data_IF_247601895883
#
_entry.id   IF_247601895883
#
_cell.length_a   1.000
_cell.length_b   1.000
_cell.length_c   1.000
_cell.angle_alpha   90.00
_cell.angle_beta   90.00
_cell.angle_gamma   90.00
#
_symmetry.space_group_name_H-M   'P 1'
#
loop_
_entity.id
_entity.type
_entity.pdbx_description
1 polymer ?
#
# COMPACT_ATOMS: atom_id res chain seq x y z
N UNK A 1 51.90 -46.97 -38.50
CA UNK A 1 51.89 -46.09 -39.30
C UNK A 1 50.88 -44.93 -38.81
N UNK A 2 51.29 -44.39 -37.63
CA UNK A 2 52.03 -42.59 -37.95
C UNK A 2 50.93 -42.17 -39.12
N UNK A 3 50.37 -41.09 -38.46
CA UNK A 3 50.56 -39.39 -38.57
C UNK A 3 50.27 -38.76 -37.71
N UNK A 4 51.15 -37.73 -37.43
CA UNK A 4 50.83 -36.64 -36.12
C UNK A 4 50.57 -35.24 -37.12
N UNK A 5 49.68 -34.61 -36.81
CA UNK A 5 49.74 -33.13 -37.06
C UNK A 5 49.30 -32.56 -35.93
N UNK A 6 50.16 -32.10 -34.77
CA UNK A 6 50.50 -30.46 -34.38
C UNK A 6 49.37 -29.72 -34.11
N UNK A 7 49.07 -29.17 -33.01
CA UNK A 7 49.93 -27.31 -32.86
C UNK A 7 49.28 -26.83 -31.88
N UNK A 8 49.76 -26.44 -30.59
CA UNK A 8 50.31 -25.20 -30.36
C UNK A 8 49.67 -24.18 -29.26
N UNK A 9 50.13 -24.01 -28.46
CA UNK A 9 49.99 -23.05 -26.86
C UNK A 9 48.83 -21.61 -27.38
N UNK A 10 47.72 -21.79 -26.21
CA UNK A 10 47.10 -20.56 -25.91
C UNK A 10 47.11 -20.70 -24.25
N UNK A 11 48.09 -20.21 -23.72
CA UNK A 11 48.01 -19.52 -22.37
C UNK A 11 46.91 -18.10 -22.24
N UNK A 12 45.90 -18.70 -21.83
CA UNK A 12 45.47 -17.32 -21.21
C UNK A 12 44.12 -17.22 -20.33
N UNK A 13 44.98 -17.23 -18.95
CA UNK A 13 44.21 -16.52 -18.20
C UNK A 13 42.82 -17.00 -17.42
N UNK A 14 42.74 -17.18 -16.24
CA UNK A 14 41.98 -16.75 -15.13
C UNK A 14 40.50 -18.10 -15.21
N UNK A 15 41.17 -19.25 -14.43
CA UNK A 15 40.23 -19.93 -13.14
C UNK A 15 39.25 -18.78 -12.12
N UNK A 16 38.48 -18.52 -12.67
CA UNK A 16 37.09 -17.61 -11.57
C UNK A 16 36.07 -18.60 -11.24
N UNK A 17 35.99 -19.11 -10.30
CA UNK A 17 34.83 -19.82 -9.20
C UNK A 17 33.80 -19.83 -9.81
N UNK A 18 32.56 -20.49 -10.59
CA UNK A 18 31.27 -20.16 -10.00
C UNK A 18 30.74 -19.99 -8.97
N UNK A 19 30.66 -18.34 -8.77
CA UNK A 19 30.30 -17.93 -7.20
C UNK A 19 28.74 -17.88 -7.57
N UNK A 20 27.74 -19.03 -6.51
CA UNK A 20 26.69 -19.31 -6.35
C UNK A 20 25.75 -18.12 -6.49
N UNK A 21 25.28 -18.33 -7.14
CA UNK A 21 23.48 -17.19 -6.47
C UNK A 21 23.30 -16.83 -5.38
N UNK A 22 23.59 -15.49 -5.07
CA UNK A 22 22.94 -15.28 -3.22
C UNK A 22 21.83 -14.01 -4.04
N UNK A 23 20.88 -14.35 -3.72
CA UNK A 23 19.77 -13.46 -3.90
C UNK A 23 20.25 -12.04 -3.14
N UNK A 24 20.22 -10.83 -3.49
CA UNK A 24 20.24 -9.91 -2.38
C UNK A 24 19.06 -9.11 -1.97
N UNK A 25 19.24 -9.94 -0.84
CA UNK A 25 18.29 -9.54 0.57
C UNK A 25 17.83 -8.28 0.57
N UNK A 26 17.11 -7.47 -0.48
CA UNK A 26 16.66 -6.14 -1.09
C UNK A 26 15.93 -5.71 0.74
N UNK A 27 17.13 -5.09 1.49
CA UNK A 27 16.70 -4.30 2.56
C UNK A 27 15.45 -3.64 2.53
N UNK A 28 14.29 -3.58 3.42
CA UNK A 28 13.02 -3.34 3.04
C UNK A 28 13.71 -1.80 3.26
N UNK A 29 13.13 -1.13 1.98
CA UNK A 29 13.35 0.35 1.54
C UNK A 29 12.87 1.26 2.26
N UNK A 30 13.07 2.27 2.80
CA UNK A 30 11.89 3.14 3.67
C UNK A 30 11.12 3.67 2.70
N UNK A 31 10.04 3.59 3.42
CA UNK A 31 9.00 4.11 2.78
C UNK A 31 8.73 5.53 2.59
N UNK A 32 8.42 5.64 1.01
CA UNK A 32 8.42 7.27 0.50
C UNK A 32 8.11 8.29 1.32
N UNK A 33 8.17 9.56 1.86
CA UNK A 33 7.70 10.72 2.69
C UNK A 33 6.42 11.22 2.08
N UNK A 34 6.43 10.88 1.12
CA UNK A 34 4.69 11.26 0.43
C UNK A 34 3.61 10.13 0.76
N UNK A 35 3.79 8.95 0.74
CA UNK A 35 3.37 7.72 1.05
C UNK A 35 2.89 7.77 2.99
N UNK A 36 3.92 7.91 3.24
CA UNK A 36 3.64 8.54 4.66
C UNK A 36 2.71 9.73 4.76
N UNK A 37 3.20 10.94 4.25
CA UNK A 37 1.95 11.64 4.74
C UNK A 37 0.39 11.29 3.91
N UNK A 38 0.21 10.58 2.85
CA UNK A 38 -0.97 10.43 2.29
C UNK A 38 -1.69 9.30 3.49
N UNK A 39 -0.80 8.46 3.99
CA UNK A 39 -1.84 7.10 5.15
C UNK A 39 -2.01 8.35 5.95
N UNK A 40 -1.00 9.34 6.46
CA UNK A 40 -1.53 10.22 7.78
C UNK A 40 -2.56 11.30 7.70
N UNK A 41 -2.74 11.75 6.62
CA UNK A 41 -4.23 12.68 5.67
C UNK A 41 -5.32 11.61 5.79
N UNK A 42 -4.86 10.32 4.97
CA UNK A 42 -6.09 9.18 5.26
C UNK A 42 -6.54 9.27 7.06
N UNK A 43 -6.22 8.79 8.09
CA UNK A 43 -6.35 8.15 8.80
C UNK A 43 -7.24 9.83 9.79
N UNK A 44 -5.96 10.93 9.66
CA UNK A 44 -6.52 11.93 9.95
C UNK A 44 -8.08 12.47 9.18
N UNK A 45 -8.04 12.02 8.39
CA UNK A 45 -9.25 12.29 7.63
C UNK A 45 -10.48 12.09 8.04
N UNK A 46 -10.62 10.43 8.30
CA UNK A 46 -11.16 9.32 8.63
C UNK A 46 -11.34 9.92 10.39
N UNK A 47 -10.93 10.13 10.97
CA UNK A 47 -10.91 10.77 12.70
C UNK A 47 -11.81 11.92 12.31
N UNK A 48 -11.52 12.84 11.55
CA UNK A 48 -12.40 14.00 11.62
C UNK A 48 -13.78 13.55 11.12
N UNK A 49 -14.13 12.61 9.96
CA UNK A 49 -15.21 12.34 9.63
C UNK A 49 -16.20 11.75 10.73
N UNK A 50 -15.73 10.88 11.28
CA UNK A 50 -16.25 10.15 12.79
C UNK A 50 -16.72 11.12 13.84
N UNK A 51 -15.62 12.16 13.82
CA UNK A 51 -16.56 13.21 14.81
C UNK A 51 -17.08 13.93 14.47
N UNK A 52 -17.37 14.45 12.86
CA UNK A 52 -18.42 15.22 12.25
C UNK A 52 -19.78 14.76 12.32
N UNK A 53 -19.84 13.22 12.12
CA UNK A 53 -20.79 12.57 12.57
C UNK A 53 -21.46 12.64 13.67
N UNK A 54 -20.38 11.93 14.71
CA UNK A 54 -20.78 12.67 16.46
C UNK A 54 -21.32 13.54 16.55
N UNK A 55 -20.86 14.74 16.26
CA UNK A 55 -21.42 15.98 16.76
C UNK A 55 -22.70 16.50 15.62
N UNK A 56 -23.17 15.36 14.15
CA UNK A 56 -24.18 16.50 13.57
C UNK A 56 -23.95 17.23 12.63
N UNK A 57 -22.67 17.26 12.60
CA UNK A 57 -21.92 18.84 11.62
C UNK A 57 -20.95 18.05 10.96
N UNK A 58 -21.38 18.09 9.39
CA UNK A 58 -21.07 17.48 8.66
C UNK A 58 -20.25 18.01 7.57
N UNK A 59 -19.32 18.08 7.13
CA UNK A 59 -18.24 19.36 5.76
C UNK A 59 -18.34 18.21 4.83
N UNK A 60 -18.70 19.01 3.60
CA UNK A 60 -18.81 18.23 2.48
C UNK A 60 -17.46 18.08 2.10
N UNK A 61 -16.70 19.05 1.99
CA UNK A 61 -15.66 18.45 1.08
C UNK A 61 -14.67 17.58 2.14
N UNK A 62 -14.78 17.54 3.42
CA UNK A 62 -14.12 15.52 3.84
C UNK A 62 -14.13 14.63 3.08
N UNK A 63 -15.15 14.27 2.46
CA UNK A 63 -15.54 12.77 1.88
C UNK A 63 -14.99 12.50 0.86
N UNK A 64 -14.46 14.28 -0.25
CA UNK A 64 -13.45 13.89 -1.09
C UNK A 64 -12.21 13.88 -0.34
N UNK A 65 -11.90 14.54 0.16
CA UNK A 65 -10.65 14.74 1.00
C UNK A 65 -10.11 13.03 1.26
N UNK A 66 -10.78 12.22 2.28
CA UNK A 66 -10.65 10.80 1.94
C UNK A 66 -10.40 10.15 0.91
N UNK A 67 -11.92 10.19 -0.40
CA UNK A 67 -11.62 9.47 -1.32
C UNK A 67 -10.62 9.22 -2.13
N UNK A 68 -10.03 10.77 -2.56
CA UNK A 68 -8.57 11.12 -2.96
C UNK A 68 -7.36 10.72 -2.19
N UNK A 69 -7.19 10.33 -0.75
CA UNK A 69 -5.96 10.05 -0.05
C UNK A 69 -6.27 8.68 -0.48
N UNK A 70 -7.54 7.94 -0.17
CA UNK A 70 -7.85 6.41 -0.41
C UNK A 70 -6.69 6.13 -1.90
N UNK A 71 -6.87 6.61 -2.89
CA UNK A 71 -6.40 6.58 -4.75
C UNK A 71 -5.40 6.87 -4.79
N UNK A 72 -4.67 7.49 -3.62
CA UNK A 72 -3.00 8.11 -4.04
C UNK A 72 -2.32 7.02 -3.42
N UNK A 73 -2.84 5.93 -2.72
CA UNK A 73 -2.03 4.85 -1.55
C UNK A 73 -1.80 3.53 -2.65
N UNK A 74 -0.67 2.52 -2.56
CA UNK A 74 -0.58 1.67 -3.26
C UNK A 74 -1.20 0.47 -2.75
N UNK A 75 -2.48 0.12 -2.71
CA UNK A 75 -3.40 -0.61 -2.04
C UNK A 75 -3.09 -2.11 -2.91
N UNK A 76 -3.38 -3.65 -2.14
CA UNK A 76 -3.97 -4.30 -3.10
C UNK A 76 -5.00 -3.72 -3.59
N UNK A 77 -5.48 -4.53 -5.24
CA UNK A 77 -6.91 -4.23 -5.37
C UNK A 77 -8.10 -4.71 -4.49
N UNK A 78 -8.00 -5.89 -3.69
CA UNK A 78 -8.79 -6.49 -2.92
C UNK A 78 -9.19 -5.16 -1.56
N UNK A 79 -7.69 -5.16 -1.37
CA UNK A 79 -8.28 -3.91 -0.11
C UNK A 79 -8.70 -2.64 -0.50
N UNK A 80 -8.36 -2.10 -1.70
CA UNK A 80 -8.88 -0.57 -2.06
C UNK A 80 -10.28 -0.80 -2.13
N UNK A 81 -10.76 -1.83 -2.86
CA UNK A 81 -12.42 -2.11 -3.22
C UNK A 81 -13.21 -2.38 -2.10
N UNK A 82 -12.75 -3.13 -1.22
CA UNK A 82 -13.11 -3.27 0.46
C UNK A 82 -13.24 -1.00 0.93
N UNK A 83 -12.02 -0.97 0.69
CA UNK A 83 -11.91 0.49 1.70
C UNK A 83 -12.62 1.47 0.90
N UNK A 84 -13.09 1.32 -0.46
CA UNK A 84 -14.19 2.28 -1.47
C UNK A 84 -15.51 2.17 -0.75
N UNK A 85 -15.77 1.02 -0.59
CA UNK A 85 -17.02 0.65 -0.58
C UNK A 85 -17.49 0.47 0.70
N UNK A 86 -16.55 0.61 1.76
CA UNK A 86 -16.74 1.14 3.35
C UNK A 86 -17.20 2.72 3.09
N UNK A 87 -15.58 3.50 2.17
CA UNK A 87 -16.68 4.88 2.42
C UNK A 87 -17.92 5.48 1.80
N UNK A 88 -18.06 4.79 0.46
CA UNK A 88 -19.80 4.62 -0.07
C UNK A 88 -20.69 4.51 0.75
N UNK A 89 -20.76 3.45 1.46
CA UNK A 89 -21.71 2.94 2.66
C UNK A 89 -22.08 3.82 3.16
N UNK A 90 -20.85 4.24 4.17
CA UNK A 90 -20.80 5.29 5.32
C UNK A 90 -21.08 6.58 4.71
N UNK A 91 -21.07 7.13 3.57
CA UNK A 91 -21.65 8.40 2.69
C UNK A 91 -23.44 8.04 2.67
N UNK A 92 -23.82 6.92 1.96
CA UNK A 92 -25.32 6.52 1.85
C UNK A 92 -26.18 6.19 3.22
N UNK A 93 -25.21 5.90 4.29
CA UNK A 93 -26.39 5.28 5.43
C UNK A 93 -26.41 6.95 5.81
N UNK A 94 -25.27 7.76 5.81
CA UNK A 94 -25.54 9.34 6.59
C UNK A 94 -26.49 10.14 5.74
N UNK A 95 -26.55 10.15 4.43
CA UNK A 95 -27.49 10.44 3.59
C UNK A 95 -29.40 9.94 3.69
N UNK A 96 -29.04 8.94 4.12
CA UNK A 96 -30.52 8.31 4.84
C UNK A 96 -30.79 8.35 6.74
N UNK A 97 -29.63 9.38 7.12
CA UNK A 97 -30.03 9.46 8.56
C UNK A 97 -29.52 8.46 9.17
N UNK A 98 -28.90 7.25 9.04
CA UNK A 98 -28.47 6.02 9.32
C UNK A 98 -27.18 6.10 10.13
N UNK A 99 -27.36 7.16 10.91
CA UNK A 99 -25.73 7.88 11.56
C UNK A 99 -24.51 6.76 12.11
N UNK A 100 -25.58 5.57 12.44
CA UNK A 100 -24.95 4.63 13.76
C UNK A 100 -24.17 3.59 12.73
N UNK A 101 -24.84 3.62 11.74
CA UNK A 101 -24.55 2.51 10.64
C UNK A 101 -23.50 3.15 9.27
N UNK A 102 -23.41 4.84 9.75
CA UNK A 102 -22.29 5.37 9.11
C UNK A 102 -20.93 5.37 9.74
N UNK A 103 -21.33 5.13 11.45
CA UNK A 103 -20.15 5.53 12.01
C UNK A 103 -19.62 3.95 11.96
N UNK A 104 -19.89 3.21 11.85
CA UNK A 104 -19.97 1.81 12.08
C UNK A 104 -19.24 1.06 10.68
N UNK A 105 -19.43 1.86 9.26
CA UNK A 105 -18.55 1.84 8.68
C UNK A 105 -17.10 2.48 8.16
N UNK A 106 -17.35 3.66 8.84
CA UNK A 106 -15.92 4.64 8.84
C UNK A 106 -15.05 3.75 10.07
N UNK A 107 -15.73 3.01 10.83
CA UNK A 107 -14.48 2.36 11.88
C UNK A 107 -13.84 0.97 11.30
N UNK A 108 -14.54 0.53 10.47
CA UNK A 108 -14.71 -0.62 9.30
C UNK A 108 -13.47 0.03 8.98
N UNK A 109 -13.31 0.91 7.94
CA UNK A 109 -12.39 1.25 7.24
C UNK A 109 -11.09 2.23 7.84
N UNK A 110 -11.16 2.85 9.08
CA UNK A 110 -10.12 2.57 10.11
C UNK A 110 -9.31 1.98 10.38
N UNK A 111 -9.73 0.68 11.09
CA UNK A 111 -9.32 -0.56 11.11
C UNK A 111 -8.58 -1.24 9.89
N UNK A 112 -9.00 -1.12 9.07
CA UNK A 112 -8.57 -1.32 7.79
C UNK A 112 -7.21 -0.40 7.25
N UNK A 113 -6.99 0.81 6.95
CA UNK A 113 -6.42 1.59 7.24
C UNK A 113 -4.74 1.16 8.79
N UNK A 114 -5.80 1.18 9.78
CA UNK A 114 -4.48 0.63 10.48
C UNK A 114 -3.65 -0.70 10.03
N UNK A 115 -4.14 -1.84 9.97
CA UNK A 115 -3.70 -2.95 9.52
C UNK A 115 -2.74 -3.07 8.17
N UNK A 116 -2.88 -1.88 7.16
CA UNK A 116 -2.22 -2.05 6.52
C UNK A 116 -0.48 -1.12 6.71
N UNK A 117 -0.71 -0.15 7.85
CA UNK A 117 0.55 0.04 8.64
C UNK A 117 1.27 -0.43 9.46
N UNK A 118 0.14 -1.53 10.25
CA UNK A 118 1.31 -2.42 11.08
C UNK A 118 1.14 -3.77 10.59
N UNK A 119 1.67 -3.73 9.13
CA UNK A 119 1.91 -4.85 8.30
C UNK A 119 3.59 -5.46 8.30
N UNK A 120 3.98 -6.47 9.50
CA UNK A 120 4.81 -6.64 9.12
C UNK A 120 4.92 -8.41 9.31
#
# INVERSE_FOLDING_TARGET
>A
MSRKHYTTAGSGLLTEPLGQNRPEQRKPGTPSPILVQVRKDLADGIELLLQEISRGCIVADRWETVFQALQALPWPKAEFGLALNRLTNARTYLEKGETGAADFELRLLRGLVQRMEGGE
#
